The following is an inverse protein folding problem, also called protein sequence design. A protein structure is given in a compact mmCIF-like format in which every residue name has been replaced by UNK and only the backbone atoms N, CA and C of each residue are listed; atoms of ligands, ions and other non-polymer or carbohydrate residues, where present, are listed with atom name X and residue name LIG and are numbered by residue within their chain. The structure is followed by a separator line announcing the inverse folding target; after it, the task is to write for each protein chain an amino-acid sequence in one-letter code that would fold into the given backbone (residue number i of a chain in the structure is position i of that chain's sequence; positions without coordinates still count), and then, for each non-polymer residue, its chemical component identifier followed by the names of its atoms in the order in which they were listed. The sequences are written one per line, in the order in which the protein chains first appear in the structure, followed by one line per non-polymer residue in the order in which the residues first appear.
data_IF_697084645001
#
_entry.id   IF_697084645001
#
_cell.length_a   1.000
_cell.length_b   1.000
_cell.length_c   1.000
_cell.angle_alpha   90.00
_cell.angle_beta   90.00
_cell.angle_gamma   90.00
#
_symmetry.space_group_name_H-M   'P 1'
#
loop_
_entity.id
_entity.type
_entity.pdbx_description
1 polymer ?
#
# COMPACT_ATOMS: atom_id res chain seq x y z
N UNK A 1 4.94 9.96 -5.40
CA UNK A 1 4.30 8.84 -4.80
C UNK A 1 3.83 7.67 -5.74
N UNK A 2 4.01 6.83 -4.70
CA UNK A 2 3.59 5.38 -5.81
C UNK A 2 2.25 5.06 -6.43
N UNK A 3 2.03 4.78 -7.65
CA UNK A 3 0.20 4.08 -8.14
C UNK A 3 0.24 2.58 -7.15
N UNK A 4 -1.25 2.25 -7.32
CA UNK A 4 -1.75 0.98 -6.81
C UNK A 4 -0.68 -0.41 -7.40
N UNK A 5 -0.04 -0.09 -8.74
CA UNK A 5 0.43 -1.06 -9.43
C UNK A 5 1.59 -0.90 -9.13
N UNK A 6 2.66 0.10 -8.72
CA UNK A 6 3.94 -0.19 -8.32
C UNK A 6 3.66 -0.36 -7.00
N UNK A 7 2.60 -0.32 -6.24
CA UNK A 7 2.61 -0.76 -4.68
C UNK A 7 2.64 -2.52 -4.98
N UNK A 8 1.76 -2.70 -5.91
CA UNK A 8 1.70 -4.29 -6.01
C UNK A 8 2.61 -4.96 -6.53
N UNK A 9 3.57 -4.47 -7.32
CA UNK A 9 4.87 -5.04 -8.11
C UNK A 9 6.14 -4.68 -7.11
N UNK A 10 5.89 -4.34 -6.03
CA UNK A 10 6.90 -3.91 -5.10
C UNK A 10 6.60 -5.25 -4.24
N UNK A 11 5.60 -5.51 -3.54
CA UNK A 11 5.16 -6.57 -2.91
C UNK A 11 5.41 -7.99 -3.40
N UNK A 12 4.63 -7.62 -4.49
CA UNK A 12 4.99 -9.28 -5.30
C UNK A 12 6.48 -9.62 -5.69
N UNK A 13 7.25 -8.61 -5.97
CA UNK A 13 8.64 -9.26 -5.72
C UNK A 13 8.90 -8.88 -4.56
N UNK A 14 8.73 -8.58 -3.51
CA UNK A 14 9.16 -8.40 -1.76
C UNK A 14 9.00 -9.73 -1.30
N UNK A 15 7.67 -10.60 -1.94
CA UNK A 15 6.98 -11.60 -1.13
C UNK A 15 7.26 -12.97 -2.20
N UNK A 16 8.17 -12.66 -3.22
CA UNK A 16 8.08 -14.02 -4.20
C UNK A 16 6.55 -14.71 -5.04
N UNK A 17 5.84 -13.95 -5.03
CA UNK A 17 3.98 -13.85 -5.53
C UNK A 17 3.86 -13.08 -6.13
N UNK A 18 3.49 -13.51 -7.70
CA UNK A 18 2.42 -12.08 -8.41
C UNK A 18 1.46 -11.48 -7.73
N UNK A 19 1.12 -10.65 -7.96
CA UNK A 19 -0.01 -9.72 -7.51
C UNK A 19 -0.30 -8.70 -8.41
N UNK A 20 -1.41 -8.32 -8.37
CA UNK A 20 -2.23 -7.64 -9.31
C UNK A 20 -2.89 -6.68 -8.26
N UNK A 21 -3.02 -4.99 -9.07
CA UNK A 21 -3.63 -4.08 -8.62
C UNK A 21 -5.02 -4.50 -8.73
N UNK A 22 -5.99 -4.26 -8.04
CA UNK A 22 -7.40 -4.15 -8.54
C UNK A 22 -7.96 -3.07 -7.20
N UNK A 23 -9.10 -2.26 -8.35
CA UNK A 23 -9.89 -1.40 -7.83
C UNK A 23 -11.03 -2.68 -6.93
N UNK A 24 -11.84 -1.88 -5.58
CA UNK A 24 -12.78 -2.43 -5.32
C UNK A 24 -14.41 -2.18 -6.17
N UNK A 25 -14.57 -3.48 -6.69
CA UNK A 25 -16.24 -3.34 -7.62
C UNK A 25 -16.85 -2.21 -6.71
N UNK A 26 -17.68 -1.45 -7.62
CA UNK A 26 -18.96 -0.86 -7.09
C UNK A 26 -20.13 -1.57 -6.30
N UNK A 27 -20.19 -2.68 -6.65
CA UNK A 27 -20.54 -3.61 -6.29
C UNK A 27 -20.31 -4.61 -4.84
N UNK A 28 -19.32 -4.60 -4.56
CA UNK A 28 -18.86 -4.95 -3.04
C UNK A 28 -19.08 -4.13 -2.38
N UNK A 29 -19.15 -2.42 -2.98
CA UNK A 29 -18.68 -1.44 -1.79
C UNK A 29 -20.34 -1.55 -1.41
N UNK A 30 -21.41 -1.50 -2.31
CA UNK A 30 -22.96 -1.42 -1.79
C UNK A 30 -23.23 -3.16 -0.94
N UNK A 31 -22.74 -4.31 -0.95
CA UNK A 31 -23.29 -5.38 -0.04
C UNK A 31 -22.32 -5.24 0.68
N UNK A 32 -21.10 -4.15 1.16
CA UNK A 32 -20.27 -3.83 2.72
C UNK A 32 -20.55 -3.03 3.09
N UNK A 33 -21.64 -2.00 3.70
CA UNK A 33 -20.71 -0.54 4.00
C UNK A 33 -19.85 -0.63 5.31
N UNK A 34 -18.98 -1.48 5.84
CA UNK A 34 -17.90 -0.90 6.42
C UNK A 34 -16.29 -0.45 5.27
N UNK A 35 -16.76 -1.51 4.14
CA UNK A 35 -15.43 -1.85 3.14
C UNK A 35 -15.81 -0.26 2.55
N UNK A 36 -17.43 0.18 2.10
CA UNK A 36 -17.48 1.36 1.38
C UNK A 36 -16.48 2.40 2.34
N UNK A 37 -16.58 2.09 3.57
CA UNK A 37 -16.52 3.68 4.59
C UNK A 37 -14.75 3.51 4.73
N UNK A 38 -14.35 2.28 4.27
CA UNK A 38 -12.72 2.23 4.68
C UNK A 38 -11.96 2.44 3.32
N UNK A 39 -12.96 2.49 2.22
CA UNK A 39 -12.38 3.16 0.36
C UNK A 39 -12.67 4.07 0.78
N UNK A 40 -13.75 5.09 1.64
CA UNK A 40 -13.98 6.09 1.50
C UNK A 40 -13.07 7.11 1.89
N UNK A 41 -12.53 6.51 3.39
CA UNK A 41 -11.52 7.08 4.11
C UNK A 41 -9.96 7.09 3.37
N UNK A 42 -9.49 5.67 2.22
CA UNK A 42 -8.76 5.76 1.97
C UNK A 42 -8.47 6.61 1.14
N UNK A 43 -9.88 7.08 0.34
CA UNK A 43 -9.35 7.86 -0.93
C UNK A 43 -9.58 9.74 -0.22
N UNK A 44 -9.96 9.60 0.71
CA UNK A 44 -10.35 10.99 1.81
C UNK A 44 -8.70 11.14 2.18
N UNK A 45 -8.20 10.49 2.32
CA UNK A 45 -6.58 10.33 3.08
C UNK A 45 -5.55 10.13 2.21
N UNK A 46 -5.47 10.75 0.60
CA UNK A 46 -4.83 11.10 0.09
C UNK A 46 -4.64 12.55 -0.01
N UNK A 47 -3.44 12.87 1.20
CA UNK A 47 -2.79 14.14 1.76
C UNK A 47 -1.41 14.37 1.22
N UNK A 48 -1.53 15.22 0.23
CA UNK A 48 -0.23 15.65 -0.51
C UNK A 48 0.88 15.96 0.55
N UNK A 49 1.74 15.11 0.55
CA UNK A 49 2.58 14.72 1.63
C UNK A 49 3.86 14.64 1.35
N UNK A 50 4.53 16.53 1.61
CA UNK A 50 6.26 16.65 1.48
C UNK A 50 7.11 15.37 2.26
N UNK A 51 6.82 14.95 1.42
CA UNK A 51 8.62 13.61 1.37
C UNK A 51 9.69 14.32 1.60
N UNK A 52 10.05 15.15 0.21
CA UNK A 52 10.97 15.97 0.30
C UNK A 52 11.31 16.41 1.80
N UNK A 53 10.58 17.59 1.85
CA UNK A 53 10.73 17.94 3.42
C UNK A 53 10.85 17.25 4.87
N UNK A 54 10.22 15.95 4.73
CA UNK A 54 10.07 14.92 5.71
C UNK A 54 11.72 14.34 5.94
N UNK A 55 12.29 13.96 4.85
CA UNK A 55 13.57 13.10 4.70
C UNK A 55 14.81 14.18 4.76
N UNK A 56 14.51 15.64 4.68
CA UNK A 56 15.45 16.75 5.35
C UNK A 56 15.71 16.20 6.70
N UNK A 57 14.13 16.34 7.43
CA UNK A 57 14.09 16.07 8.86
C UNK A 57 14.68 14.81 9.59
N UNK A 58 14.11 13.67 8.75
CA UNK A 58 14.99 12.35 9.06
C UNK A 58 15.04 11.58 7.42
N UNK A 59 16.36 11.72 7.44
CA UNK A 59 17.08 11.23 6.75
C UNK A 59 16.74 9.63 6.43
N UNK A 60 16.77 9.41 7.56
CA UNK A 60 15.90 7.44 7.52
C UNK A 60 15.31 7.17 7.05
N UNK A 61 14.16 8.27 6.84
CA UNK A 61 12.95 8.00 6.23
C UNK A 61 12.90 6.93 4.72
N UNK A 62 12.18 5.75 4.78
CA UNK A 62 12.67 5.00 4.46
C UNK A 62 11.43 5.51 2.95
N UNK A 63 12.14 4.52 1.80
CA UNK A 63 11.05 4.15 0.93
C UNK A 63 10.19 2.74 1.24
N UNK A 64 9.32 2.53 0.44
CA UNK A 64 8.69 1.49 0.30
C UNK A 64 9.41 0.56 0.47
N UNK A 65 10.01 0.26 -0.96
CA UNK A 65 11.32 -1.08 -1.22
C UNK A 65 12.50 -0.70 -0.11
N UNK A 66 12.76 -0.33 0.47
CA UNK A 66 13.90 0.06 1.54
C UNK A 66 13.52 -0.65 2.55
N UNK A 67 12.06 -0.34 2.85
CA UNK A 67 11.17 -1.13 4.04
C UNK A 67 10.82 -2.62 3.83
N UNK A 68 10.21 -2.63 2.92
CA UNK A 68 10.42 -4.36 2.56
C UNK A 68 11.97 -4.67 2.62
N UNK A 69 13.13 -4.63 2.22
CA UNK A 69 14.28 -5.13 2.07
C UNK A 69 14.74 -5.33 3.58
N UNK A 70 14.47 -4.08 4.54
CA UNK A 70 14.33 -4.59 6.01
C UNK A 70 13.86 -5.30 6.81
N UNK A 71 13.03 -6.27 6.18
CA UNK A 71 12.25 -7.64 6.61
C UNK A 71 10.60 -7.05 6.93
N UNK A 72 10.49 -5.86 6.00
CA UNK A 72 9.21 -5.70 6.11
C UNK A 72 8.46 -6.43 5.33
N UNK A 73 8.85 -7.10 4.19
CA UNK A 73 8.39 -8.14 3.49
C UNK A 73 7.45 -9.37 4.55
N UNK A 74 8.65 -9.97 5.57
CA UNK A 74 8.02 -10.82 6.45
C UNK A 74 7.12 -10.55 7.73
N UNK A 75 6.55 -9.35 7.36
CA UNK A 75 5.04 -8.89 8.14
C UNK A 75 4.47 -8.91 7.57
N UNK A 76 4.03 -8.89 5.96
CA UNK A 76 2.98 -9.07 5.22
C UNK A 76 2.47 -10.53 5.55
N UNK A 77 1.34 -11.12 5.92
CA UNK A 77 0.63 -11.97 6.55
C UNK A 77 0.61 -12.80 5.21
N UNK A 78 1.42 -13.63 4.76
CA UNK A 78 1.38 -14.81 3.22
C UNK A 78 0.19 -15.90 3.61
N UNK A 79 -1.50 -15.54 3.64
CA UNK A 79 -2.06 -16.79 3.84
C UNK A 79 -1.98 -17.42 2.76
N UNK A 80 -1.10 -18.64 2.60
CA UNK A 80 -1.79 -19.75 2.55
C UNK A 80 -3.15 -20.02 2.48
N UNK A 81 -3.70 -20.76 1.52
CA UNK A 81 -5.32 -20.85 1.60
C UNK A 81 -5.84 -21.84 2.97
#
# INVERSE_FOLDING_TARGET
MLTGEEVAAALGRATGRPLAYATVPAEALRQNPLIERVVEVAIKLRVDVDIPSLRAIHPGLKTLAAWLDAGGAGRIPVTSR
#
